data_IF_147653229584
#
_entry.id   IF_147653229584
#
_cell.length_a   1.000
_cell.length_b   1.000
_cell.length_c   1.000
_cell.angle_alpha   90.00
_cell.angle_beta   90.00
_cell.angle_gamma   90.00
#
_symmetry.space_group_name_H-M   'P 1'
#
loop_
_entity.id
_entity.type
_entity.pdbx_description
1 polymer ?
#
# COMPACT_ATOMS: atom_id res chain seq x y z
N UNK A 1 -4.75 -5.29 -24.15
CA UNK A 1 -4.49 -4.70 -23.31
C UNK A 1 -3.54 -3.39 -23.42
N UNK A 2 -4.41 -2.12 -23.27
CA UNK A 2 -4.19 -0.76 -23.91
C UNK A 2 -3.19 -0.28 -22.77
N UNK A 3 -1.74 -0.21 -23.06
CA UNK A 3 -0.86 0.65 -21.95
C UNK A 3 -1.04 2.34 -22.67
N UNK A 4 -1.60 2.97 -21.59
CA UNK A 4 -1.84 4.46 -21.14
C UNK A 4 -0.46 4.92 -20.75
N UNK A 5 0.47 5.37 -21.43
CA UNK A 5 1.70 6.25 -21.25
C UNK A 5 1.11 7.75 -20.71
N UNK A 6 1.39 8.54 -19.67
CA UNK A 6 1.56 9.34 -19.07
C UNK A 6 2.96 9.72 -18.32
N UNK A 7 3.43 10.75 -19.13
CA UNK A 7 5.12 11.17 -18.79
C UNK A 7 5.04 11.79 -17.64
N UNK A 8 3.84 12.44 -16.70
CA UNK A 8 3.68 13.12 -15.60
C UNK A 8 4.20 11.82 -14.32
N UNK A 9 3.93 10.69 -14.56
CA UNK A 9 4.26 10.06 -13.21
C UNK A 9 5.55 9.74 -13.08
N UNK A 10 6.27 9.57 -14.63
CA UNK A 10 7.42 9.50 -14.21
C UNK A 10 8.51 10.56 -12.89
N UNK A 11 7.98 12.45 -13.68
CA UNK A 11 8.32 13.23 -12.96
C UNK A 11 7.62 13.35 -11.81
N UNK A 12 6.47 12.90 -11.36
CA UNK A 12 5.52 13.19 -9.78
C UNK A 12 6.27 11.96 -9.08
N UNK A 13 7.04 10.80 -9.55
CA UNK A 13 7.67 9.98 -8.84
C UNK A 13 8.99 10.79 -8.53
N UNK A 14 10.11 11.38 -9.07
CA UNK A 14 11.08 11.98 -8.80
C UNK A 14 10.89 13.24 -7.93
N UNK A 15 9.88 13.65 -7.86
CA UNK A 15 9.80 14.78 -7.15
C UNK A 15 9.48 14.08 -5.72
N UNK A 16 8.85 13.17 -5.94
CA UNK A 16 8.80 12.13 -4.29
C UNK A 16 10.72 11.54 -4.27
N UNK A 17 11.33 12.17 -4.69
CA UNK A 17 12.84 11.61 -4.47
C UNK A 17 12.95 9.78 -4.83
N UNK A 18 12.34 9.65 -6.09
CA UNK A 18 12.37 8.58 -7.00
C UNK A 18 12.64 8.33 -8.08
N UNK A 19 13.84 8.84 -8.40
CA UNK A 19 14.70 9.01 -9.51
C UNK A 19 14.53 7.51 -10.75
N UNK A 20 13.34 7.36 -11.59
CA UNK A 20 12.98 5.75 -11.57
C UNK A 20 14.35 5.99 -13.30
N UNK A 21 14.42 7.07 -13.85
CA UNK A 21 15.27 7.29 -15.21
C UNK A 21 17.29 6.43 -14.98
N UNK A 22 17.46 6.48 -13.38
CA UNK A 22 18.45 5.65 -13.51
C UNK A 22 18.80 4.49 -13.70
N UNK A 23 17.09 3.89 -13.22
CA UNK A 23 17.55 2.63 -13.40
C UNK A 23 18.05 1.97 -15.24
N UNK A 24 19.19 0.90 -15.17
CA UNK A 24 19.30 0.71 -16.50
C UNK A 24 19.37 -1.24 -16.81
N UNK A 25 18.47 -1.35 -15.36
CA UNK A 25 17.98 -2.57 -15.73
C UNK A 25 18.67 -4.07 -15.44
N UNK A 26 19.24 -3.32 -14.36
CA UNK A 26 20.64 -4.79 -14.29
C UNK A 26 19.79 -6.45 -13.36
N UNK A 27 18.77 -5.96 -12.91
CA UNK A 27 18.16 -7.03 -12.52
C UNK A 27 18.69 -7.35 -11.10
N UNK A 28 19.23 -6.47 -9.83
CA UNK A 28 19.98 -6.90 -8.67
C UNK A 28 18.78 -6.80 -7.82
N UNK A 29 17.83 -5.63 -8.43
CA UNK A 29 16.58 -5.66 -6.90
C UNK A 29 15.76 -6.96 -6.99
N UNK A 30 15.21 -7.86 -8.19
CA UNK A 30 14.53 -8.78 -8.06
C UNK A 30 15.41 -10.04 -7.91
N UNK A 31 16.63 -10.33 -8.28
CA UNK A 31 17.12 -11.41 -7.74
C UNK A 31 17.34 -11.49 -6.25
N UNK A 32 17.38 -10.83 -5.48
CA UNK A 32 17.35 -10.64 -3.90
C UNK A 32 15.91 -10.25 -2.92
N UNK A 33 14.91 -10.27 -4.28
CA UNK A 33 13.56 -9.82 -3.32
C UNK A 33 12.76 -10.66 -3.32
N UNK A 34 12.13 -11.35 -1.20
CA UNK A 34 11.64 -12.01 -1.36
C UNK A 34 10.73 -12.63 -1.80
N UNK A 35 10.13 -11.09 -1.53
CA UNK A 35 8.43 -11.48 -2.57
C UNK A 35 8.46 -11.72 -4.03
N UNK A 36 9.33 -11.32 -4.65
CA UNK A 36 9.18 -11.88 -6.40
C UNK A 36 9.64 -13.45 -6.33
N UNK A 37 10.59 -13.56 -5.34
CA UNK A 37 10.98 -15.24 -5.51
C UNK A 37 9.57 -16.13 -5.13
N UNK A 38 8.66 -15.76 -4.06
CA UNK A 38 6.97 -16.20 -3.92
C UNK A 38 6.64 -16.04 -4.97
N UNK A 39 6.34 -14.93 -5.19
CA UNK A 39 5.30 -14.33 -6.49
C UNK A 39 5.62 -13.58 -7.52
N UNK A 40 6.08 -14.95 -8.32
CA UNK A 40 6.12 -13.90 -9.90
C UNK A 40 5.97 -12.60 -10.47
N UNK A 41 4.56 -12.41 -10.36
CA UNK A 41 3.78 -11.53 -10.39
C UNK A 41 4.50 -9.88 -10.14
N UNK A 42 4.80 -10.62 -9.22
CA UNK A 42 5.85 -9.14 -8.12
C UNK A 42 7.18 -9.19 -8.82
N UNK A 43 7.49 -7.93 -9.74
CA UNK A 43 8.70 -7.85 -10.38
C UNK A 43 9.39 -6.38 -9.85
N UNK A 44 10.38 -5.83 -9.14
CA UNK A 44 10.86 -4.83 -9.33
C UNK A 44 11.53 -4.15 -9.94
N UNK A 45 12.19 -4.56 -10.83
CA UNK A 45 12.82 -4.08 -11.87
C UNK A 45 11.90 -3.57 -12.82
N UNK A 46 10.51 -4.80 -13.37
CA UNK A 46 9.75 -4.25 -14.23
C UNK A 46 8.83 -3.47 -13.85
N UNK A 47 8.76 -3.03 -12.22
CA UNK A 47 7.40 -1.80 -12.13
C UNK A 47 8.97 -0.95 -12.67
N UNK A 48 10.17 -0.53 -11.99
CA UNK A 48 10.96 0.29 -12.57
C UNK A 48 11.09 0.72 -14.02
N UNK A 49 10.80 -0.23 -15.08
CA UNK A 49 10.90 0.41 -16.29
C UNK A 49 9.50 0.39 -16.53
N UNK A 50 8.54 -0.04 -16.36
CA UNK A 50 6.97 0.60 -15.96
C UNK A 50 6.73 2.23 -15.77
N UNK A 51 7.37 2.06 -14.48
CA UNK A 51 7.05 3.65 -13.90
C UNK A 51 8.53 4.60 -14.70
N UNK A 52 9.27 4.12 -15.25
CA UNK A 52 10.01 5.07 -15.90
C UNK A 52 9.11 5.76 -17.59
N UNK A 53 8.57 4.75 -18.05
CA UNK A 53 7.75 5.11 -19.23
C UNK A 53 6.22 5.44 -18.61
N UNK A 54 6.24 5.63 -17.54
CA UNK A 54 4.79 6.47 -17.22
C UNK A 54 3.74 5.86 -17.28
N UNK A 55 3.65 4.70 -16.82
CA UNK A 55 2.32 3.50 -17.41
C UNK A 55 1.58 3.74 -16.01
N UNK A 56 0.21 3.99 -16.56
CA UNK A 56 -0.94 4.39 -15.47
C UNK A 56 -1.10 3.16 -14.58
N UNK A 57 -1.21 2.21 -15.52
CA UNK A 57 -1.42 0.75 -14.47
C UNK A 57 -0.69 0.13 -13.36
N UNK A 58 0.23 1.07 -13.22
CA UNK A 58 1.31 0.95 -12.23
C UNK A 58 0.85 0.80 -10.53
N UNK A 59 -0.40 2.05 -11.13
CA UNK A 59 -1.28 2.95 -10.02
C UNK A 59 -2.46 2.40 -9.64
N UNK A 60 -3.01 1.59 -11.04
CA UNK A 60 -4.52 0.69 -10.78
C UNK A 60 -4.04 -0.49 -10.62
N UNK A 61 -2.92 -0.86 -10.31
CA UNK A 61 -2.52 -2.41 -9.86
C UNK A 61 -2.43 -2.25 -8.50
N UNK A 62 -2.39 -3.60 -7.78
CA UNK A 62 -1.89 -3.68 -6.37
C UNK A 62 -0.63 -4.08 -6.40
N UNK A 63 0.14 -3.70 -7.43
CA UNK A 63 1.69 -4.24 -7.59
C UNK A 63 2.29 -3.60 -6.70
N UNK A 64 1.86 -2.25 -6.19
CA UNK A 64 3.07 -1.70 -5.37
C UNK A 64 2.66 -2.02 -4.08
N UNK A 65 2.03 -2.78 -3.87
CA UNK A 65 0.67 -3.57 -2.01
C UNK A 65 1.46 -4.62 -2.24
N UNK A 66 2.09 -5.53 -2.61
CA UNK A 66 2.82 -6.38 -2.69
C UNK A 66 4.08 -6.11 -1.89
N UNK A 67 4.79 -4.92 -2.20
CA UNK A 67 6.03 -5.22 -1.68
C UNK A 67 6.19 -4.84 0.23
N UNK A 68 6.89 -5.77 0.55
CA UNK A 68 6.85 -6.06 2.22
C UNK A 68 7.76 -4.90 2.50
N UNK A 69 8.14 -3.57 2.12
CA UNK A 69 8.88 -2.65 2.13
C UNK A 69 10.34 -3.19 3.16
N UNK A 70 11.01 -4.09 2.96
CA UNK A 70 12.13 -4.69 3.64
C UNK A 70 13.57 -3.88 3.26
N UNK A 71 13.61 -2.96 1.97
CA UNK A 71 14.49 -2.18 1.62
C UNK A 71 15.72 -2.47 1.40
N UNK A 72 16.04 -4.44 0.66
CA UNK A 72 16.64 -4.66 0.19
C UNK A 72 16.99 -3.97 -0.88
N UNK A 73 16.37 -4.21 -2.26
CA UNK A 73 16.36 -3.73 -3.23
C UNK A 73 17.06 -2.41 -3.35
N UNK A 74 16.87 -1.67 -2.53
CA UNK A 74 17.39 -0.12 -2.23
C UNK A 74 18.73 -0.32 -2.16
N UNK A 75 19.40 -0.79 -0.41
CA UNK A 75 20.50 -1.16 -0.57
C UNK A 75 21.56 -1.51 -1.54
N UNK A 76 21.12 -2.65 -2.11
CA UNK A 76 21.73 -3.45 -3.20
C UNK A 76 21.88 -2.51 -4.29
N UNK A 77 21.04 -1.27 -4.44
CA UNK A 77 20.96 -1.18 -6.51
C UNK A 77 22.41 -0.52 -6.23
N UNK A 78 23.09 -0.69 -7.52
CA UNK A 78 24.51 0.19 -7.70
C UNK A 78 23.92 1.57 -8.50
N UNK A 79 23.37 2.18 -8.84
CA UNK A 79 23.06 3.67 -9.54
C UNK A 79 21.83 3.89 -8.57
N UNK A 80 21.60 3.62 -7.16
CA UNK A 80 20.98 4.43 -6.54
C UNK A 80 19.80 5.34 -6.67
N UNK A 81 18.96 3.65 -7.33
CA UNK A 81 17.74 4.60 -8.07
C UNK A 81 16.38 3.89 -6.74
N UNK A 82 16.69 3.76 -5.54
CA UNK A 82 15.83 3.91 -4.42
C UNK A 82 14.93 2.62 -4.86
N UNK A 83 14.33 1.71 -5.05
CA UNK A 83 12.73 0.99 -6.09
C UNK A 83 12.30 0.69 -4.75
N UNK A 84 12.36 0.78 -3.36
CA UNK A 84 11.91 0.40 -2.06
C UNK A 84 10.94 1.93 -2.07
N UNK A 85 11.18 2.91 -2.22
CA UNK A 85 11.15 4.55 -2.00
C UNK A 85 10.01 4.67 -3.59
N UNK A 86 10.36 4.40 -4.20
CA UNK A 86 9.75 4.20 -5.60
C UNK A 86 8.33 3.45 -5.72
N UNK A 87 7.97 2.53 -5.36
CA UNK A 87 6.62 1.78 -4.76
C UNK A 87 6.24 2.32 -3.60
N UNK A 88 6.88 2.83 -2.38
CA UNK A 88 6.34 3.65 -1.55
C UNK A 88 5.20 5.17 -2.62
N UNK A 89 6.53 6.11 -3.76
CA UNK A 89 5.72 6.67 -4.11
C UNK A 89 4.58 6.64 -4.82
N UNK A 90 4.44 5.01 -5.62
CA UNK A 90 3.23 4.89 -6.32
C UNK A 90 2.30 4.83 -5.88
N UNK A 91 2.64 4.09 -4.35
CA UNK A 91 1.52 3.61 -3.64
C UNK A 91 0.56 5.37 -2.72
N UNK A 92 1.85 6.37 -2.88
CA UNK A 92 0.72 7.71 -2.19
C UNK A 92 0.18 8.43 -3.72
N UNK A 93 0.37 8.10 -4.60
CA UNK A 93 0.26 9.04 -6.14
C UNK A 93 -1.24 7.62 -6.26
N UNK A 94 -1.29 6.65 -5.93
CA UNK A 94 -2.34 5.66 -6.05
C UNK A 94 -3.27 6.41 -5.17
N UNK A 95 -2.90 6.85 -3.74
CA UNK A 95 -3.82 7.39 -2.73
C UNK A 95 -4.63 8.42 -3.68
N UNK A 96 -3.44 9.73 -3.50
CA UNK A 96 -3.80 10.44 -4.02
C UNK A 96 -4.79 10.68 -5.19
N UNK A 97 -4.76 10.32 -6.19
CA UNK A 97 -5.78 9.69 -7.25
C UNK A 97 -6.73 8.87 -7.35
N UNK A 98 -6.64 8.50 -6.05
CA UNK A 98 -8.07 8.25 -5.51
C UNK A 98 -8.46 5.98 -6.20
N UNK A 99 -7.46 5.78 -6.76
CA UNK A 99 -7.17 4.77 -8.07
C UNK A 99 -8.35 3.64 -6.76
N UNK A 100 -8.98 2.60 -7.70
CA UNK A 100 -10.09 1.84 -7.19
C UNK A 100 -9.41 0.29 -7.01
N UNK A 101 -8.25 0.11 -6.56
CA UNK A 101 -7.44 -0.98 -6.27
C UNK A 101 -7.18 -0.74 -4.74
N UNK A 102 -7.04 -2.64 -4.15
CA UNK A 102 -7.49 -2.98 -2.92
C UNK A 102 -6.79 -2.06 -1.92
N UNK A 103 -5.33 -1.75 -2.52
CA UNK A 103 -4.40 -1.03 -1.65
C UNK A 103 -4.84 -0.10 -0.95
N UNK A 104 -5.39 1.39 -2.05
CA UNK A 104 -5.79 2.38 -1.85
C UNK A 104 -6.94 2.52 -1.12
N UNK A 105 -7.77 1.72 -1.08
CA UNK A 105 -9.55 1.32 -0.48
C UNK A 105 -8.62 0.91 0.78
N UNK A 106 -7.84 0.17 1.11
CA UNK A 106 -7.40 -0.45 2.23
C UNK A 106 -7.05 0.47 3.09
N UNK A 107 -5.72 1.35 2.60
CA UNK A 107 -4.97 2.57 3.50
C UNK A 107 -6.07 3.53 3.65
N UNK A 108 -6.88 4.19 3.01
CA UNK A 108 -8.31 5.36 3.22
C UNK A 108 -8.92 4.49 4.61
N UNK A 109 -9.69 3.60 4.38
CA UNK A 109 -10.50 3.17 5.07
C UNK A 109 -10.13 2.92 6.33
N UNK A 110 -8.59 2.45 6.75
CA UNK A 110 -7.56 2.48 7.55
C UNK A 110 -7.17 3.65 8.77
N UNK A 111 -7.01 4.20 7.56
CA UNK A 111 -6.59 5.72 7.86
C UNK A 111 -8.15 6.73 8.72
N UNK A 112 -8.87 6.83 8.09
CA UNK A 112 -10.37 7.02 8.64
C UNK A 112 -11.18 6.47 9.97
N UNK A 113 -10.50 5.05 9.64
CA UNK A 113 -11.05 4.21 11.29
C UNK A 113 -10.24 5.15 12.56
N UNK A 114 -8.71 4.97 12.05
CA UNK A 114 -7.99 5.41 13.37
C UNK A 114 -8.43 7.23 13.54
N UNK A 115 -8.64 8.10 12.57
CA UNK A 115 -8.94 9.10 12.35
C UNK A 115 -9.97 9.53 13.06
N UNK A 116 -11.23 8.65 13.45
CA UNK A 116 -12.43 8.83 13.65
C UNK A 116 -12.00 8.41 15.56
N UNK A 117 -11.91 7.30 15.44
CA UNK A 117 -12.14 6.20 16.76
C UNK A 117 -10.83 5.70 17.54
N UNK A 118 -9.46 6.79 16.93
CA UNK A 118 -8.30 6.57 17.87
C UNK A 118 -7.70 5.67 17.65
N UNK A 119 -8.37 4.82 17.80
CA UNK A 119 -7.56 3.01 17.18
C UNK A 119 -8.05 2.25 16.18
N UNK A 120 -7.45 1.26 15.78
CA UNK A 120 -8.11 0.61 14.49
C UNK A 120 -9.08 -0.38 15.08
N UNK A 121 -10.23 -0.93 14.82
CA UNK A 121 -11.37 -1.44 15.10
C UNK A 121 -11.22 -2.44 13.76
N UNK A 122 -10.94 -3.26 14.01
CA UNK A 122 -10.71 -4.61 12.98
C UNK A 122 -12.23 -4.98 12.25
N UNK A 123 -13.38 -4.76 13.18
CA UNK A 123 -14.67 -5.12 12.77
C UNK A 123 -15.20 -3.95 11.87
N UNK A 124 -14.97 -2.81 11.94
CA UNK A 124 -15.45 -1.63 10.90
C UNK A 124 -14.43 -2.07 10.03
N UNK A 125 -13.05 -2.49 9.96
CA UNK A 125 -12.75 -2.29 8.54
C UNK A 125 -13.38 -2.78 7.86
N UNK A 126 -13.93 -4.50 8.31
CA UNK A 126 -13.75 -5.73 7.51
C UNK A 126 -15.26 -5.18 7.20
N UNK A 127 -16.05 -4.19 7.87
CA UNK A 127 -17.19 -4.02 7.39
C UNK A 127 -17.51 -2.99 5.90
N UNK A 128 -15.99 -2.01 6.19
CA UNK A 128 -15.75 -0.77 5.35
C UNK A 128 -15.17 -1.83 3.71
N UNK A 129 -14.76 -2.89 3.85
CA UNK A 129 -14.15 -3.51 3.16
C UNK A 129 -14.94 -4.06 2.06
N UNK A 130 -15.25 -5.18 3.10
CA UNK A 130 -16.27 -5.91 2.44
C UNK A 130 -17.82 -5.89 2.80
N UNK A 131 -18.60 -5.20 3.13
CA UNK A 131 -19.70 -5.11 3.35
C UNK A 131 -20.22 -5.76 4.74
N UNK A 132 -21.22 -5.87 5.43
CA UNK A 132 -21.95 -6.45 6.51
C UNK A 132 -22.26 -7.65 6.60
N UNK A 133 -22.76 -8.35 5.23
CA UNK A 133 -23.22 -9.85 4.50
C UNK A 133 -21.37 -10.25 4.65
N UNK A 134 -20.84 -9.84 3.72
CA UNK A 134 -19.10 -9.79 3.46
C UNK A 134 -18.21 -10.24 5.16
N UNK A 135 -18.68 -9.72 6.23
CA UNK A 135 -17.74 -9.41 7.37
C UNK A 135 -18.44 -10.78 8.33
N UNK A 136 -19.91 -10.72 8.19
CA UNK A 136 -20.59 -11.93 9.18
C UNK A 136 -20.15 -13.60 8.16
N UNK A 137 -19.84 -13.08 7.23
CA UNK A 137 -19.27 -14.62 7.11
C UNK A 137 -18.12 -15.36 7.10
N UNK A 138 -17.32 -13.79 7.80
CA UNK A 138 -16.05 -14.37 8.49
C UNK A 138 -16.12 -14.65 10.07
N UNK A 139 -17.02 -14.48 10.44
CA UNK A 139 -17.35 -14.67 12.17
C UNK A 139 -17.67 -15.88 12.56
N UNK A 140 -17.97 -17.35 11.79
CA UNK A 140 -18.60 -18.02 12.54
C UNK A 140 -16.98 -19.35 12.69
N UNK A 141 -15.57 -18.73 12.14
CA UNK A 141 -14.32 -19.54 12.55
C UNK A 141 -14.63 -19.28 14.26
N UNK A 142 -14.21 -20.73 14.72
CA UNK A 142 -14.23 -20.46 15.86
C UNK A 142 -13.00 -19.81 16.51
N UNK A 143 -12.03 -19.25 16.04
CA UNK A 143 -11.03 -18.05 15.99
C UNK A 143 -11.94 -16.73 16.94
N UNK A 144 -12.48 -16.84 15.71
CA UNK A 144 -13.36 -14.77 15.92
C UNK A 144 -14.03 -15.03 17.32
N UNK A 145 -14.81 -15.91 17.50
CA UNK A 145 -15.59 -16.39 18.82
C UNK A 145 -14.51 -16.61 20.11
N UNK A 146 -13.57 -17.40 19.89
CA UNK A 146 -12.18 -17.08 20.35
C UNK A 146 -11.78 -15.50 21.01
N UNK A 147 -11.52 -15.23 19.99
CA UNK A 147 -10.59 -13.51 20.00
C UNK A 147 -12.11 -12.57 20.77
N UNK A 148 -13.04 -12.82 20.62
CA UNK A 148 -14.43 -11.92 21.08
C UNK A 148 -14.53 -12.21 22.68
N UNK A 149 -14.35 -13.56 23.18
CA UNK A 149 -14.73 -14.10 24.13
C UNK A 149 -13.81 -13.38 25.12
N UNK A 150 -12.08 -13.09 24.40
CA UNK A 150 -11.44 -12.67 25.53
C UNK A 150 -10.65 -11.29 25.28
N UNK A 151 -12.00 -9.94 24.57
CA UNK A 151 -11.87 -8.68 24.53
C UNK A 151 -10.94 -8.91 23.55
N UNK A 152 -10.18 -9.69 22.67
CA UNK A 152 -9.71 -8.78 21.66
C UNK A 152 -9.87 -8.24 20.39
N UNK A 153 -11.06 -7.92 20.27
CA UNK A 153 -11.97 -7.28 19.33
C UNK A 153 -11.76 -6.08 19.65
N UNK A 154 -11.68 -4.80 18.74
CA UNK A 154 -11.54 -3.38 19.09
C UNK A 154 -13.19 -3.46 18.64
N UNK A 155 -13.93 -2.96 19.16
CA UNK A 155 -14.94 -2.59 19.20
C UNK A 155 -15.27 -0.66 19.70
N UNK A 156 -14.89 -0.64 20.88
CA UNK A 156 -15.20 0.51 20.93
C UNK A 156 -14.13 1.61 20.68
N UNK A 157 -14.67 3.40 20.98
CA UNK A 157 -13.75 4.61 20.58
C UNK A 157 -12.78 4.25 21.63
N UNK A 158 -11.31 4.68 21.60
CA UNK A 158 -10.67 4.78 22.79
C UNK A 158 -10.82 6.46 23.29
N UNK A 159 -10.66 6.58 24.39
CA UNK A 159 -10.63 7.87 24.49
C UNK A 159 -9.37 9.01 24.55
N UNK A 160 -8.66 8.36 23.91
CA UNK A 160 -7.74 9.34 23.08
C UNK A 160 -7.77 9.65 22.10
N UNK A 161 -9.21 9.37 20.98
CA UNK A 161 -9.63 9.80 20.00
C UNK A 161 -9.48 11.45 19.26
N UNK A 162 -9.48 11.87 20.51
CA UNK A 162 -9.66 13.37 19.87
C UNK A 162 -8.30 13.73 19.58
N UNK A 163 -7.38 13.37 20.30
CA UNK A 163 -5.82 13.77 20.50
C UNK A 163 -5.60 13.16 18.94
N UNK A 164 -5.62 12.10 18.97
CA UNK A 164 -5.30 11.20 17.25
C UNK A 164 -6.01 12.11 15.97
N UNK A 165 -7.37 12.38 16.57
CA UNK A 165 -8.08 13.69 15.42
C UNK A 165 -6.57 14.72 15.37
N UNK A 166 -6.81 15.05 16.17
CA UNK A 166 -5.60 16.32 16.35
C UNK A 166 -4.25 16.00 15.62
N UNK A 167 -3.88 15.05 15.31
CA UNK A 167 -2.34 14.87 14.84
C UNK A 167 -2.97 15.02 13.88
N UNK A 168 -4.23 13.82 12.85
CA UNK A 168 -4.61 13.86 11.44
C UNK A 168 -4.65 15.52 10.88
N UNK A 169 -5.16 16.30 11.68
CA UNK A 169 -5.79 18.05 11.24
C UNK A 169 -4.37 18.54 11.07
N UNK A 170 -3.15 17.87 11.60
CA UNK A 170 -1.51 18.48 11.83
C UNK A 170 -1.38 18.52 10.40
N UNK A 171 -1.40 17.69 9.08
CA UNK A 171 -0.52 16.92 8.33
C UNK A 171 -1.50 17.43 7.19
N UNK A 172 -2.73 17.41 7.25
CA UNK A 172 -4.11 17.76 6.03
C UNK A 172 -4.07 19.36 5.68
#
# INVERSE_FOLDING_TARGET
MRINFNSEIAEELKKLGADVYKCYQCGTCTGDCPVAQVNPIFNPRKIMLLASFGVDSILESNIAWLCSTCYKCTSLCPRDVKPSEVLGAIRNLSIARNENNTGTRFAKNFAEIIKNYGILSEVKLAIKLKGIVGSARMLPSEVAWKMLRKGKVSTAKSPAAGEVKKIFEMVE
#
